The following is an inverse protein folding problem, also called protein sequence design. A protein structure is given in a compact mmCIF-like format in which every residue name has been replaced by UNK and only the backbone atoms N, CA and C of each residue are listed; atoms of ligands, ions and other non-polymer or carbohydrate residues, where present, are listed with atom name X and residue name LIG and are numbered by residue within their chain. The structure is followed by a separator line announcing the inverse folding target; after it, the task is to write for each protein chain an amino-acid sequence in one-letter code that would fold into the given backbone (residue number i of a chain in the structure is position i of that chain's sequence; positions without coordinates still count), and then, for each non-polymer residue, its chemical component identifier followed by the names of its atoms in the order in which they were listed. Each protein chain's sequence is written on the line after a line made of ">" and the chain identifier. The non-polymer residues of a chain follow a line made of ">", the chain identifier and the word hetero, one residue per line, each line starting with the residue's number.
data_IF_718491602267
#
_entry.id   IF_718491602267
#
_cell.length_a   1.000
_cell.length_b   1.000
_cell.length_c   1.000
_cell.angle_alpha   90.00
_cell.angle_beta   90.00
_cell.angle_gamma   90.00
#
_symmetry.space_group_name_H-M   'P 1'
#
loop_
_entity.id
_entity.type
_entity.pdbx_description
1 polymer ?
#
# COMPACT_ATOMS: atom_id res chain seq x y z
N UNK A 1 -2.78 18.87 -10.52
CA UNK A 1 -1.41 19.35 -9.49
C UNK A 1 -0.49 18.30 -10.02
N UNK A 2 0.92 18.94 -10.16
CA UNK A 2 1.86 17.75 -10.25
C UNK A 2 2.71 18.00 -9.23
N UNK A 3 3.35 16.87 -9.34
CA UNK A 3 4.59 16.35 -8.14
C UNK A 3 5.22 15.82 -8.61
N UNK A 4 6.38 16.13 -8.08
CA UNK A 4 7.87 15.81 -8.92
C UNK A 4 8.52 14.83 -7.88
N UNK A 5 8.54 13.61 -7.62
CA UNK A 5 9.39 12.86 -6.69
C UNK A 5 11.03 13.06 -7.37
N UNK A 6 11.76 13.54 -6.59
CA UNK A 6 13.31 13.38 -6.79
C UNK A 6 14.24 12.64 -6.16
N UNK A 7 14.84 11.94 -7.42
CA UNK A 7 15.99 10.92 -7.32
C UNK A 7 15.19 10.01 -6.35
N UNK A 8 14.06 9.38 -6.43
CA UNK A 8 13.82 7.87 -5.89
C UNK A 8 14.35 6.55 -6.16
N UNK A 9 14.73 5.79 -5.58
CA UNK A 9 15.40 4.59 -6.25
C UNK A 9 13.75 3.65 -6.27
N UNK A 10 13.95 3.45 -7.81
CA UNK A 10 12.63 2.80 -8.14
C UNK A 10 12.58 1.13 -8.27
N UNK A 11 11.74 0.34 -7.97
CA UNK A 11 12.05 -1.32 -8.14
C UNK A 11 10.65 -1.77 -9.00
N UNK A 12 11.13 -2.70 -9.30
CA UNK A 12 9.80 -3.24 -10.56
C UNK A 12 10.25 -3.15 -12.00
N UNK A 13 9.69 -3.42 -13.08
CA UNK A 13 10.01 -2.96 -14.37
C UNK A 13 11.54 -1.66 -14.47
N UNK A 14 10.55 -0.59 -13.79
CA UNK A 14 11.67 0.42 -13.64
C UNK A 14 12.74 0.27 -12.46
N UNK A 15 14.01 -0.01 -13.39
CA UNK A 15 15.05 -0.18 -11.79
C UNK A 15 15.77 1.33 -11.42
N UNK A 16 16.15 1.05 -10.53
CA UNK A 16 17.62 2.75 -10.78
C UNK A 16 16.55 3.89 -10.15
N UNK A 17 17.84 4.94 -9.95
CA UNK A 17 17.33 6.07 -9.31
C UNK A 17 16.73 6.82 -10.53
N UNK A 18 15.60 7.62 -10.00
CA UNK A 18 15.37 8.41 -10.98
C UNK A 18 13.92 9.78 -10.80
N UNK A 19 14.00 10.80 -11.89
CA UNK A 19 12.92 12.03 -11.35
C UNK A 19 11.70 11.43 -11.69
N UNK A 20 10.39 11.03 -11.25
CA UNK A 20 8.93 11.16 -11.19
C UNK A 20 8.03 11.78 -11.35
N UNK A 21 7.78 12.08 -12.60
CA UNK A 21 6.31 13.76 -12.53
C UNK A 21 5.48 12.70 -12.31
N UNK A 22 4.35 13.18 -11.57
CA UNK A 22 2.98 12.82 -11.09
C UNK A 22 1.71 13.93 -11.60
N UNK A 23 1.09 13.52 -12.18
CA UNK A 23 -0.21 14.59 -12.76
C UNK A 23 -1.12 13.97 -12.16
N UNK A 24 -1.58 14.39 -11.15
CA UNK A 24 -3.45 14.15 -10.68
C UNK A 24 -3.12 12.55 -10.56
N UNK A 25 -3.77 11.77 -10.66
CA UNK A 25 -3.72 9.93 -10.02
C UNK A 25 -2.97 9.56 -11.36
N UNK A 26 -2.06 9.92 -12.08
CA UNK A 26 -1.35 8.89 -12.92
C UNK A 26 0.26 9.92 -13.55
N UNK A 27 1.25 8.60 -13.43
CA UNK A 27 2.81 9.02 -13.87
C UNK A 27 3.07 9.73 -15.16
N UNK A 28 3.16 11.50 -15.38
CA UNK A 28 3.13 12.13 -16.28
C UNK A 28 4.44 11.76 -17.34
N UNK A 29 5.63 11.47 -16.29
CA UNK A 29 6.84 11.44 -17.13
C UNK A 29 7.80 10.77 -16.26
N UNK A 30 8.99 10.31 -16.30
CA UNK A 30 10.19 9.82 -15.65
C UNK A 30 11.59 10.50 -16.31
N UNK A 31 12.27 10.84 -15.47
CA UNK A 31 13.61 11.74 -15.75
C UNK A 31 13.47 12.57 -16.87
N UNK A 32 12.36 12.84 -17.51
CA UNK A 32 12.17 14.29 -18.64
C UNK A 32 10.90 14.82 -17.97
N UNK A 33 10.99 16.03 -18.12
CA UNK A 33 9.88 16.87 -17.40
C UNK A 33 8.70 17.19 -18.33
N UNK A 34 7.39 16.62 -18.44
CA UNK A 34 6.41 16.48 -19.47
C UNK A 34 6.46 18.00 -19.61
N UNK A 35 5.11 17.87 -20.86
CA UNK A 35 4.88 19.34 -21.66
C UNK A 35 4.08 19.77 -20.73
N UNK A 36 4.12 21.59 -20.81
CA UNK A 36 3.08 21.93 -19.76
C UNK A 36 2.85 21.35 -18.31
N UNK A 37 3.69 20.82 -17.79
CA UNK A 37 4.47 20.30 -16.39
C UNK A 37 4.24 21.58 -15.19
N UNK A 38 3.10 21.68 -14.50
CA UNK A 38 3.69 22.68 -13.43
C UNK A 38 3.71 22.04 -11.92
N UNK A 39 4.50 22.14 -11.54
CA UNK A 39 4.78 22.03 -10.07
C UNK A 39 4.15 22.41 -9.23
N UNK A 40 3.30 21.55 -8.43
CA UNK A 40 2.56 21.94 -7.32
C UNK A 40 3.01 21.56 -5.90
N UNK A 41 3.58 20.57 -5.96
CA UNK A 41 4.61 20.19 -4.73
C UNK A 41 5.64 19.26 -5.08
N UNK A 42 6.36 18.77 -4.40
CA UNK A 42 7.81 17.78 -4.82
C UNK A 42 8.05 17.45 -3.27
N UNK A 43 8.67 15.91 -3.48
CA UNK A 43 9.35 14.84 -2.70
C UNK A 43 10.40 14.74 -2.85
N UNK A 44 11.37 14.90 -1.89
CA UNK A 44 12.72 14.76 -1.85
C UNK A 44 12.70 12.84 -1.91
N UNK A 45 13.03 12.23 -2.96
CA UNK A 45 12.94 10.71 -3.13
C UNK A 45 14.64 10.18 -2.48
N UNK A 46 15.41 11.16 -1.98
CA UNK A 46 16.64 10.27 -1.16
C UNK A 46 16.35 9.55 -0.36
N UNK A 47 17.43 8.33 -0.51
CA UNK A 47 16.48 7.36 0.94
C UNK A 47 14.92 6.74 0.84
N UNK A 48 14.48 6.68 -0.03
CA UNK A 48 13.18 6.09 0.01
C UNK A 48 13.19 5.50 -1.42
N UNK A 49 11.80 4.40 -1.54
CA UNK A 49 11.99 3.29 -2.45
C UNK A 49 9.93 3.97 -3.00
N UNK A 50 10.43 3.79 -4.34
CA UNK A 50 9.18 4.08 -5.08
C UNK A 50 8.68 2.80 -5.61
N UNK A 51 7.58 2.28 -5.31
CA UNK A 51 7.48 0.48 -6.17
C UNK A 51 6.28 0.95 -5.99
N UNK A 52 5.69 -0.22 -7.45
CA UNK A 52 4.20 -0.33 -7.31
C UNK A 52 3.00 -0.63 -6.28
N UNK A 53 2.12 -0.01 -6.45
CA UNK A 53 1.23 -0.16 -5.10
C UNK A 53 0.51 -1.95 -5.05
N UNK A 54 0.56 -1.90 -4.06
CA UNK A 54 0.56 -3.66 -3.51
C UNK A 54 -0.95 -3.74 -3.84
N UNK A 55 -1.25 -4.76 -4.45
CA UNK A 55 -2.73 -5.57 -4.77
C UNK A 55 -2.85 -6.60 -3.74
N UNK A 56 -4.26 -6.68 -2.95
CA UNK A 56 -4.00 -7.36 -1.80
C UNK A 56 -5.66 -7.91 -2.51
N UNK A 57 -5.41 -9.25 -3.62
CA UNK A 57 -6.98 -10.14 -3.41
C UNK A 57 -7.66 -10.33 -2.47
N UNK A 58 -6.99 -11.04 -1.70
CA UNK A 58 -7.40 -11.62 -0.45
C UNK A 58 -7.25 -11.22 1.25
N UNK A 59 -7.69 -10.87 1.83
CA UNK A 59 -7.09 -10.18 3.58
C UNK A 59 -8.34 -10.46 4.47
N UNK A 60 -7.79 -10.58 5.44
CA UNK A 60 -8.56 -10.95 6.76
C UNK A 60 -8.35 -9.94 7.81
N UNK A 61 -8.59 -8.80 7.35
CA UNK A 61 -7.43 -7.55 8.16
C UNK A 61 -8.66 -6.86 9.68
N UNK A 62 -9.43 -7.30 9.17
CA UNK A 62 -10.55 -7.64 10.68
C UNK A 62 -9.69 -8.57 11.77
N UNK A 63 -9.22 -9.66 11.34
CA UNK A 63 -9.12 -10.13 12.42
C UNK A 63 -7.62 -10.00 12.90
N UNK A 64 -7.45 -8.82 12.93
CA UNK A 64 -6.31 -8.16 13.75
C UNK A 64 -6.98 -7.87 14.86
N UNK A 65 -8.17 -7.79 15.27
CA UNK A 65 -8.48 -7.68 16.76
C UNK A 65 -8.98 -9.06 17.54
N UNK A 66 -8.35 -10.30 16.82
CA UNK A 66 -8.32 -11.38 17.51
C UNK A 66 -7.22 -11.77 17.15
N UNK A 67 -5.75 -10.89 17.04
CA UNK A 67 -4.54 -11.38 17.49
C UNK A 67 -4.07 -12.36 18.85
N UNK A 68 -3.95 -13.23 19.01
CA UNK A 68 -3.34 -14.30 19.70
C UNK A 68 -4.91 -14.69 20.87
N UNK A 69 -5.70 -14.39 20.13
CA UNK A 69 -6.85 -14.83 21.19
C UNK A 69 -6.88 -16.22 20.95
N UNK A 70 -6.91 -17.01 19.85
CA UNK A 70 -6.58 -18.71 20.00
C UNK A 70 -5.39 -19.63 19.49
N UNK A 71 -4.43 -18.91 20.47
CA UNK A 71 -3.18 -19.39 19.50
C UNK A 71 -2.69 -20.59 19.71
N UNK A 72 -3.34 -21.35 20.77
CA UNK A 72 -3.04 -23.12 21.03
C UNK A 72 -3.27 -24.00 20.02
N UNK A 73 -4.59 -23.48 19.71
CA UNK A 73 -5.76 -24.32 19.23
C UNK A 73 -5.30 -24.74 17.74
N UNK A 74 -5.47 -25.88 17.36
CA UNK A 74 -6.00 -26.26 15.81
C UNK A 74 -6.45 -25.37 15.14
N UNK A 75 -6.27 -25.44 13.63
CA UNK A 75 -6.73 -24.50 13.05
C UNK A 75 -8.05 -24.69 12.46
N UNK A 76 -8.96 -25.74 12.79
CA UNK A 76 -9.82 -25.68 12.62
C UNK A 76 -10.77 -25.46 14.06
N UNK A 77 -10.06 -25.79 14.80
CA UNK A 77 -10.90 -25.27 16.22
C UNK A 77 -10.12 -24.02 15.98
N UNK A 78 -9.56 -22.96 16.17
CA UNK A 78 -9.16 -21.74 15.95
C UNK A 78 -10.29 -21.18 15.28
N UNK A 79 -10.65 -21.47 13.70
CA UNK A 79 -11.63 -20.65 12.62
C UNK A 79 -12.60 -21.08 13.24
N UNK A 80 -13.23 -21.90 13.62
CA UNK A 80 -14.87 -22.63 13.57
C UNK A 80 -15.25 -22.41 14.90
N UNK A 81 -14.60 -22.61 16.08
CA UNK A 81 -14.80 -22.56 16.94
C UNK A 81 -14.48 -21.43 17.69
N UNK A 82 -13.73 -20.42 17.44
CA UNK A 82 -13.18 -19.13 18.36
C UNK A 82 -13.42 -17.60 17.51
N UNK A 83 -12.98 -18.22 15.81
CA UNK A 83 -12.57 -16.75 14.96
C UNK A 83 -14.20 -16.60 14.41
N UNK A 84 -14.85 -17.88 13.73
CA UNK A 84 -15.89 -16.97 13.11
C UNK A 84 -17.05 -16.85 14.08
N UNK A 85 -17.32 -17.28 15.69
CA UNK A 85 -18.37 -16.66 16.37
C UNK A 85 -17.67 -14.96 16.80
N UNK A 86 -16.79 -14.80 16.51
CA UNK A 86 -16.27 -13.62 17.01
C UNK A 86 -16.14 -12.44 15.91
N UNK A 87 -16.05 -13.20 15.00
CA UNK A 87 -16.23 -12.42 13.47
C UNK A 87 -17.88 -11.75 13.32
N UNK A 88 -18.83 -13.11 13.69
CA UNK A 88 -20.22 -13.16 13.59
C UNK A 88 -20.69 -11.49 14.91
N UNK A 89 -20.14 -11.50 15.34
CA UNK A 89 -20.27 -10.15 16.82
C UNK A 89 -19.96 -8.81 15.68
N UNK A 90 -18.89 -9.02 15.03
CA UNK A 90 -18.45 -7.81 14.86
C UNK A 90 -18.81 -6.52 14.13
N UNK A 91 -19.53 -5.45 14.32
CA UNK A 91 -19.75 -4.30 13.60
C UNK A 91 -18.90 -3.67 12.67
N UNK A 92 -19.47 -3.32 11.38
CA UNK A 92 -19.27 -2.66 10.24
C UNK A 92 -17.90 -1.83 10.69
N UNK A 93 -18.29 -0.82 11.69
CA UNK A 93 -17.33 -0.32 12.15
C UNK A 93 -15.44 -0.55 12.86
N UNK A 94 -15.67 -1.98 12.88
CA UNK A 94 -14.82 -3.01 13.94
C UNK A 94 -13.72 -3.79 12.77
N UNK A 95 -13.87 -3.58 11.71
CA UNK A 95 -13.70 -3.99 10.12
C UNK A 95 -12.08 -3.00 9.90
#
# INVERSE_FOLDING_TARGET
>A
MGILIKGVRCIGELDGIHDVYVHGNKIAGIDEVPDGFIMTNSIDGKNKLLLPGLINCHTHTYMSLFRNAADDLSFLDWLFGHIDPLEGKMEPEDA
#
